data_IF_206645239614
#
_entry.id   IF_206645239614
#
_cell.length_a   1.000
_cell.length_b   1.000
_cell.length_c   1.000
_cell.angle_alpha   90.00
_cell.angle_beta   90.00
_cell.angle_gamma   90.00
#
_symmetry.space_group_name_H-M   'P 1'
#
loop_
_entity.id
_entity.type
_entity.pdbx_description
1 polymer ?
#
# COMPACT_ATOMS: atom_id res chain seq x y z
N UNK A 1 23.05 22.11 2.39
CA UNK A 1 21.76 21.27 1.86
C UNK A 1 22.38 20.21 0.77
N UNK A 2 21.71 19.00 0.58
CA UNK A 2 22.22 17.78 -0.33
C UNK A 2 22.69 18.51 -1.80
N UNK A 3 21.60 19.64 -2.76
CA UNK A 3 22.14 19.74 -4.18
C UNK A 3 23.49 20.37 -3.93
N UNK A 4 23.86 21.18 -3.09
CA UNK A 4 25.51 21.46 -3.02
C UNK A 4 26.54 20.76 -2.95
N UNK A 5 26.25 19.73 -2.69
CA UNK A 5 27.36 18.60 -2.40
C UNK A 5 27.08 17.12 -3.27
N UNK A 6 25.98 16.74 -3.38
CA UNK A 6 25.89 15.56 -4.55
C UNK A 6 24.99 15.73 -5.72
N UNK A 7 25.31 15.07 -6.57
CA UNK A 7 24.93 15.36 -8.31
C UNK A 7 24.18 13.96 -8.74
N UNK A 8 25.24 13.35 -8.26
CA UNK A 8 25.25 11.74 -9.03
C UNK A 8 24.67 10.77 -7.74
N UNK A 9 23.63 9.99 -7.98
CA UNK A 9 23.12 9.20 -7.16
C UNK A 9 22.17 7.99 -8.02
N UNK A 10 23.05 6.92 -7.50
CA UNK A 10 23.08 5.49 -8.15
C UNK A 10 22.24 4.69 -7.49
N UNK A 11 21.48 3.91 -7.71
CA UNK A 11 20.39 2.93 -7.26
C UNK A 11 20.22 1.78 -7.48
N UNK A 12 20.63 0.92 -6.30
CA UNK A 12 20.40 -0.62 -6.84
C UNK A 12 19.09 -1.37 -6.44
N UNK A 13 18.59 -1.48 -7.72
CA UNK A 13 17.50 -2.37 -7.57
C UNK A 13 16.70 -1.05 -7.74
N UNK A 14 16.67 -0.21 -8.76
CA UNK A 14 15.73 0.37 -9.24
C UNK A 14 14.57 -0.04 -9.48
N UNK A 15 14.26 -0.90 -10.33
CA UNK A 15 13.03 -1.04 -10.50
C UNK A 15 11.51 -1.61 -9.38
N UNK A 16 12.51 -1.76 -8.35
CA UNK A 16 11.59 -1.66 -7.07
C UNK A 16 10.64 -0.39 -6.90
N UNK A 17 9.68 -0.49 -6.78
CA UNK A 17 8.38 0.29 -6.44
C UNK A 17 8.26 1.97 -5.38
N UNK A 18 9.22 1.49 -4.32
CA UNK A 18 9.76 2.16 -3.45
C UNK A 18 10.92 3.00 -3.94
N UNK A 19 11.68 2.08 -4.70
CA UNK A 19 12.99 2.91 -5.28
C UNK A 19 12.94 3.61 -6.57
N UNK A 20 11.90 3.31 -7.41
CA UNK A 20 11.79 4.02 -8.68
C UNK A 20 10.65 5.07 -8.19
N UNK A 21 9.96 5.69 -7.45
CA UNK A 21 9.39 6.67 -7.13
C UNK A 21 10.60 7.93 -6.69
N UNK A 22 11.39 7.77 -5.37
CA UNK A 22 12.29 8.43 -5.11
C UNK A 22 13.18 8.56 -6.12
N UNK A 23 13.74 7.77 -7.19
CA UNK A 23 14.38 7.96 -8.46
C UNK A 23 13.58 8.81 -9.20
N UNK A 24 12.14 8.58 -9.57
CA UNK A 24 12.05 10.23 -10.47
C UNK A 24 11.89 10.78 -10.07
N UNK A 25 11.73 11.15 -8.02
CA UNK A 25 11.12 12.41 -7.77
C UNK A 25 12.16 13.46 -7.67
N UNK A 26 14.10 12.40 -7.98
CA UNK A 26 15.14 12.94 -7.38
C UNK A 26 15.53 13.86 -9.03
N UNK A 27 15.89 12.89 -9.89
CA UNK A 27 15.92 12.99 -11.28
C UNK A 27 15.07 14.52 -12.22
N UNK A 28 13.33 14.01 -11.84
CA UNK A 28 12.62 15.62 -11.70
C UNK A 28 13.25 16.83 -10.53
N UNK A 29 13.89 16.59 -9.68
CA UNK A 29 14.40 18.21 -8.84
C UNK A 29 15.67 18.24 -9.50
N UNK A 30 16.58 17.57 -10.68
CA UNK A 30 17.95 17.98 -11.58
C UNK A 30 18.76 16.79 -11.23
N UNK A 31 19.12 16.16 -10.06
CA UNK A 31 20.03 15.06 -9.95
C UNK A 31 19.97 14.27 -11.29
N UNK A 32 21.51 13.74 -11.32
CA UNK A 32 21.25 13.01 -12.37
C UNK A 32 21.40 11.50 -11.60
N UNK A 33 20.35 10.72 -11.75
CA UNK A 33 20.13 9.52 -11.29
C UNK A 33 20.50 8.51 -12.34
N UNK A 34 21.14 7.32 -11.67
CA UNK A 34 21.35 6.20 -12.31
C UNK A 34 20.88 4.69 -11.69
N UNK A 35 20.80 3.65 -12.09
CA UNK A 35 20.49 2.38 -11.28
C UNK A 35 20.46 1.45 -12.05
N UNK A 36 20.36 0.09 -11.00
CA UNK A 36 20.58 -1.45 -12.19
C UNK A 36 19.52 -2.15 -11.13
N UNK A 37 18.94 -2.90 -12.05
CA UNK A 37 18.47 -3.99 -12.10
C UNK A 37 18.40 -5.64 -12.64
N UNK A 38 17.83 -6.50 -11.79
CA UNK A 38 18.02 -7.85 -12.47
C UNK A 38 17.15 -7.90 -13.95
N UNK A 39 15.46 -7.40 -13.16
CA UNK A 39 14.82 -7.57 -14.69
C UNK A 39 14.61 -6.11 -15.15
N UNK A 40 14.22 -6.71 -16.34
CA UNK A 40 13.61 -5.39 -16.97
C UNK A 40 12.35 -5.21 -17.22
N UNK A 41 11.68 -4.51 -16.71
CA UNK A 41 10.13 -4.46 -16.61
C UNK A 41 9.46 -3.50 -17.11
N UNK A 42 7.98 -2.76 -16.79
CA UNK A 42 7.50 -1.39 -16.83
C UNK A 42 7.96 -0.73 -16.43
N UNK A 43 8.66 -0.33 -15.07
CA UNK A 43 9.14 0.58 -14.18
C UNK A 43 10.18 0.79 -14.64
N UNK A 44 11.52 0.06 -15.12
CA UNK A 44 12.38 0.47 -15.75
C UNK A 44 12.51 0.86 -17.02
N UNK A 45 12.13 0.33 -17.75
CA UNK A 45 11.43 1.14 -19.14
C UNK A 45 10.85 2.42 -19.09
N UNK A 46 9.52 2.75 -17.82
CA UNK A 46 9.38 3.92 -17.76
C UNK A 46 10.30 5.22 -17.11
N UNK A 47 11.33 4.68 -16.78
CA UNK A 47 12.65 5.22 -15.75
C UNK A 47 13.88 5.78 -16.83
N UNK A 48 13.44 4.44 -17.79
CA UNK A 48 14.66 4.95 -18.93
C UNK A 48 13.97 6.12 -19.77
N UNK A 49 12.78 5.54 -20.01
CA UNK A 49 11.65 6.65 -20.86
C UNK A 49 12.02 8.52 -20.54
N UNK A 50 12.30 8.27 -18.94
CA UNK A 50 12.21 9.42 -18.47
C UNK A 50 13.86 10.22 -18.27
N UNK A 51 14.82 9.62 -19.07
CA UNK A 51 15.80 9.74 -19.37
C UNK A 51 17.17 9.40 -18.33
N UNK A 52 16.18 8.90 -17.31
CA UNK A 52 17.25 8.11 -16.19
C UNK A 52 18.17 6.85 -16.99
N UNK A 53 19.61 6.85 -16.67
CA UNK A 53 20.23 5.65 -16.60
C UNK A 53 20.15 4.39 -15.83
N UNK A 54 18.94 3.25 -16.51
CA UNK A 54 19.24 1.67 -16.40
C UNK A 54 20.04 1.07 -16.88
N UNK A 55 21.03 -0.29 -15.82
CA UNK A 55 21.56 -0.68 -16.20
C UNK A 55 20.85 -2.04 -16.15
N UNK A 56 21.05 -3.06 -16.78
CA UNK A 56 20.64 -4.62 -16.78
C UNK A 56 21.93 -4.84 -16.07
N UNK A 57 21.62 -6.17 -14.93
CA UNK A 57 21.65 -6.88 -13.86
C UNK A 57 22.68 -6.10 -13.30
N UNK A 58 23.62 -6.52 -12.30
CA UNK A 58 24.61 -5.64 -11.38
C UNK A 58 26.22 -5.90 -11.19
N UNK A 59 27.46 -4.80 -11.66
CA UNK A 59 28.29 -4.74 -11.79
C UNK A 59 29.24 -3.46 -10.84
N UNK A 60 30.29 -3.83 -10.44
CA UNK A 60 31.11 -2.72 -10.10
C UNK A 60 31.20 -1.65 -10.39
N UNK A 61 31.09 -1.09 -12.02
CA UNK A 61 31.42 0.01 -12.48
C UNK A 61 30.28 0.72 -12.81
N UNK A 62 28.97 0.09 -12.46
CA UNK A 62 28.08 0.95 -12.43
C UNK A 62 27.95 2.38 -11.44
N UNK A 63 28.77 2.33 -10.27
CA UNK A 63 28.80 3.06 -9.50
C UNK A 63 30.28 4.17 -9.94
N UNK A 64 30.45 3.82 -10.65
CA UNK A 64 31.74 4.62 -11.06
C UNK A 64 31.41 6.41 -11.17
N UNK A 65 31.48 7.22 -10.12
CA UNK A 65 31.11 8.56 -10.41
C UNK A 65 30.38 8.64 -9.72
N UNK A 66 29.73 8.46 -8.89
CA UNK A 66 28.57 8.23 -7.98
C UNK A 66 28.88 8.67 -6.65
N UNK A 67 28.47 9.69 -6.62
CA UNK A 67 28.43 10.82 -5.16
C UNK A 67 27.44 10.16 -3.75
N UNK A 68 26.74 9.06 -4.01
CA UNK A 68 25.95 8.12 -3.19
C UNK A 68 25.55 6.87 -4.04
N UNK A 69 24.80 5.56 -3.66
CA UNK A 69 25.12 4.77 -3.69
C UNK A 69 23.18 4.26 -2.62
N UNK A 70 21.94 4.09 -3.27
CA UNK A 70 21.13 3.88 -2.58
C UNK A 70 20.34 2.29 -2.83
N UNK A 71 19.99 2.23 -2.17
CA UNK A 71 19.77 0.53 -1.66
C UNK A 71 18.46 0.06 -0.92
N UNK A 72 17.41 -1.18 -1.42
CA UNK A 72 16.74 -1.63 -0.29
C UNK A 72 17.13 -2.87 0.61
N UNK A 73 16.14 -3.02 1.59
CA UNK A 73 16.65 -4.15 2.22
C UNK A 73 16.43 -5.96 1.30
N UNK A 74 15.96 -5.41 0.30
CA UNK A 74 16.00 -6.83 -0.69
C UNK A 74 17.59 -6.39 -1.55
N UNK A 75 18.56 -6.06 -1.34
CA UNK A 75 20.00 -6.05 -1.77
C UNK A 75 20.88 -6.25 -0.88
N UNK A 76 21.59 -7.79 -1.12
CA UNK A 76 22.34 -8.35 -0.64
C UNK A 76 23.46 -7.57 -0.33
N UNK A 77 24.54 -7.73 1.07
CA UNK A 77 25.90 -7.09 1.32
C UNK A 77 26.88 -7.54 -0.21
N UNK A 78 26.79 -8.37 -0.36
CA UNK A 78 27.44 -9.09 -0.90
C UNK A 78 27.48 -8.56 -2.86
N UNK A 79 26.66 -8.17 -2.79
CA UNK A 79 26.01 -7.37 -4.14
C UNK A 79 27.26 -6.61 -4.70
N UNK A 80 27.79 -6.98 -6.14
CA UNK A 80 28.97 -6.02 -6.38
C UNK A 80 29.18 -4.81 -6.54
N UNK A 81 28.00 -4.29 -6.69
CA UNK A 81 27.82 -2.68 -6.59
C UNK A 81 27.97 -2.00 -5.51
N UNK A 82 27.45 -2.97 -4.50
CA UNK A 82 27.68 -2.55 -2.85
C UNK A 82 29.05 -2.38 -2.28
N UNK A 83 30.02 -3.66 -3.03
CA UNK A 83 31.03 -3.32 -1.80
C UNK A 83 32.05 -2.79 -2.87
N UNK A 84 31.94 -2.27 -4.54
CA UNK A 84 32.28 -1.55 -5.00
C UNK A 84 32.77 0.05 -4.58
N UNK A 85 31.29 0.09 -4.09
CA UNK A 85 30.75 1.46 -3.57
C UNK A 85 31.49 1.79 -2.34
N UNK A 86 32.00 0.54 -1.67
CA UNK A 86 31.96 1.19 -0.09
C UNK A 86 34.28 0.94 -0.30
N UNK A 87 34.63 0.10 -1.42
CA UNK A 87 36.11 0.37 -1.79
C UNK A 87 36.59 1.70 -2.21
N UNK A 88 35.33 2.21 -2.99
CA UNK A 88 36.04 3.15 -3.30
C UNK A 88 35.05 4.47 -2.41
N UNK A 89 34.84 4.05 -1.14
CA UNK A 89 34.33 5.29 -0.14
C UNK A 89 33.21 5.79 -0.63
N UNK A 90 32.52 5.20 -1.79
CA UNK A 90 31.11 5.87 -1.55
C UNK A 90 29.89 5.77 -0.73
N UNK A 91 29.51 6.80 -0.10
CA UNK A 91 28.29 6.43 0.95
C UNK A 91 26.91 5.38 0.12
N UNK A 92 26.71 4.48 1.36
CA UNK A 92 25.81 3.32 1.08
C UNK A 92 25.14 3.36 1.95
N UNK A 93 23.72 4.68 1.26
CA UNK A 93 22.98 4.77 2.29
C UNK A 93 20.72 3.73 2.10
N UNK A 94 20.28 3.04 2.56
CA UNK A 94 19.44 2.86 2.68
C UNK A 94 18.15 3.69 2.07
N UNK A 95 17.33 3.31 1.30
CA UNK A 95 16.31 3.66 0.58
C UNK A 95 15.19 4.80 1.52
N UNK A 96 15.04 4.55 2.38
CA UNK A 96 14.23 5.51 3.43
C UNK A 96 14.82 6.22 4.16
N UNK A 97 16.54 6.65 4.49
CA UNK A 97 17.24 7.51 4.40
C UNK A 97 17.21 8.74 3.68
N UNK A 98 16.97 8.21 1.93
CA UNK A 98 16.94 9.41 0.94
C UNK A 98 15.74 10.16 0.71
N UNK A 99 14.71 8.81 1.57
CA UNK A 99 13.14 9.33 1.70
C UNK A 99 13.24 10.60 2.48
N UNK A 100 13.93 10.56 3.28
CA UNK A 100 13.98 11.46 4.40
C UNK A 100 14.87 12.44 4.24
N UNK A 101 15.81 12.73 3.45
CA UNK A 101 16.41 13.71 2.50
C UNK A 101 15.42 14.55 1.33
N UNK A 102 15.14 13.62 1.05
CA UNK A 102 13.58 14.11 0.03
C UNK A 102 12.93 14.93 0.75
N UNK A 103 12.32 14.77 1.99
CA UNK A 103 11.55 15.79 2.96
C UNK A 103 12.49 16.90 3.46
N UNK A 104 13.14 16.53 3.36
CA UNK A 104 14.09 18.28 3.99
C UNK A 104 13.57 19.46 2.36
N UNK A 105 13.11 18.84 1.46
CA UNK A 105 13.06 20.20 0.68
C UNK A 105 11.37 20.40 0.32
N UNK A 106 10.55 19.68 1.30
CA UNK A 106 8.94 19.86 1.48
C UNK A 106 8.79 19.69 2.85
N UNK A 107 7.51 19.87 3.06
CA UNK A 107 6.89 19.71 4.16
C UNK A 107 6.39 18.57 4.24
N UNK A 108 7.23 17.85 4.89
CA UNK A 108 6.85 16.06 4.95
C UNK A 108 5.17 15.32 5.42
N UNK A 109 4.42 15.20 5.27
CA UNK A 109 3.54 14.41 5.38
C UNK A 109 3.54 12.69 5.46
N UNK A 110 3.75 12.17 6.16
CA UNK A 110 4.39 10.77 6.56
C UNK A 110 3.12 9.38 7.08
N UNK A 111 2.53 8.34 6.09
CA UNK A 111 2.00 7.61 6.68
C UNK A 111 2.55 6.79 6.88
N UNK A 112 2.36 5.95 8.18
CA UNK A 112 2.34 4.92 8.91
C UNK A 112 1.31 3.97 9.29
N UNK A 113 1.57 2.84 10.04
CA UNK A 113 0.80 1.88 9.91
C UNK A 113 0.73 0.33 9.43
N UNK A 114 0.41 -0.50 9.66
CA UNK A 114 0.24 -2.14 9.62
C UNK A 114 -0.31 -2.26 7.89
N UNK A 115 -1.79 -1.51 7.86
CA UNK A 115 -2.71 -1.47 6.61
C UNK A 115 -3.25 -0.23 6.77
N UNK A 116 -3.44 0.28 4.82
CA UNK A 116 -4.32 1.55 4.56
C UNK A 116 -3.05 2.13 4.56
N UNK A 117 -1.74 2.28 4.38
CA UNK A 117 -0.95 3.02 4.41
C UNK A 117 -0.83 3.83 2.82
N UNK A 118 -0.61 2.75 2.11
CA UNK A 118 -0.96 3.16 0.29
C UNK A 118 -2.27 4.10 0.26
N UNK A 119 -3.98 3.38 0.58
CA UNK A 119 -4.58 4.35 0.51
C UNK A 119 -5.07 5.72 0.94
N UNK A 120 -4.19 5.44 2.64
CA UNK A 120 -4.22 6.75 2.82
C UNK A 120 -3.65 7.67 2.18
N UNK A 121 -2.44 6.93 1.94
CA UNK A 121 -1.34 8.31 0.75
C UNK A 121 -1.59 8.93 0.15
N UNK A 122 -2.48 7.99 -0.83
CA UNK A 122 -3.31 8.46 -2.01
C UNK A 122 -4.09 9.04 -1.98
N UNK A 123 -5.24 9.04 -1.01
CA UNK A 123 -6.27 9.79 -0.37
C UNK A 123 -6.11 10.67 -0.09
N UNK A 124 -4.93 11.49 0.72
CA UNK A 124 -4.50 12.72 0.86
C UNK A 124 -3.52 13.27 -0.21
N UNK A 125 -2.84 12.80 -1.21
CA UNK A 125 -2.37 13.43 -2.46
C UNK A 125 -3.84 13.78 -3.25
N UNK A 126 -4.87 12.97 -3.34
CA UNK A 126 -6.00 13.38 -4.21
C UNK A 126 -6.18 14.82 -3.75
N UNK A 127 -6.58 14.91 -2.33
CA UNK A 127 -7.68 15.89 -1.48
C UNK A 127 -6.74 17.25 -1.43
N UNK A 128 -5.32 16.98 -1.64
CA UNK A 128 -4.44 18.12 -2.09
C UNK A 128 -4.10 18.64 -3.19
N UNK A 129 -4.29 17.60 -4.19
CA UNK A 129 -4.17 17.76 -5.73
C UNK A 129 -5.74 19.07 -5.47
N UNK A 130 -6.65 18.57 -5.32
CA UNK A 130 -7.89 19.06 -5.13
C UNK A 130 -8.02 20.09 -4.67
N UNK A 131 -7.23 20.66 -3.56
CA UNK A 131 -7.33 21.57 -3.32
C UNK A 131 -6.18 22.70 -4.21
N UNK A 132 -5.68 22.82 -4.83
CA UNK A 132 -4.96 23.23 -5.41
C UNK A 132 -3.18 22.82 -5.21
N UNK A 133 -3.00 22.26 -3.47
CA UNK A 133 -1.68 22.36 -3.69
C UNK A 133 -0.84 21.76 -3.90
N UNK A 134 -0.93 20.86 -4.99
CA UNK A 134 0.22 19.88 -5.86
C UNK A 134 1.05 19.48 -5.45
N UNK A 135 0.69 18.50 -4.43
CA UNK A 135 2.26 17.73 -3.38
C UNK A 135 2.60 16.63 -4.24
N UNK A 136 4.51 17.10 -3.94
CA UNK A 136 5.04 16.00 -4.28
C UNK A 136 4.54 14.64 -3.49
N UNK A 137 4.15 13.21 -4.14
CA UNK A 137 4.42 12.18 -3.39
C UNK A 137 4.56 11.01 -4.23
N UNK A 138 4.91 10.21 -2.71
CA UNK A 138 5.45 8.76 -3.02
C UNK A 138 4.76 7.52 -2.24
N UNK A 139 4.56 7.04 -3.39
CA UNK A 139 3.57 5.78 -3.02
C UNK A 139 4.14 4.53 -3.25
N UNK A 140 3.67 3.53 -2.42
CA UNK A 140 3.95 2.01 -2.63
C UNK A 140 3.27 1.24 -3.78
N UNK A 141 2.30 2.15 -4.37
CA UNK A 141 1.21 1.82 -5.63
C UNK A 141 1.27 2.86 -6.30
N UNK A 142 0.60 2.56 -7.53
CA UNK A 142 0.67 3.57 -8.51
C UNK A 142 -0.63 3.89 -8.54
N UNK A 143 -1.01 5.44 -8.46
CA UNK A 143 -2.33 6.42 -8.14
C UNK A 143 -2.77 6.40 -9.58
N UNK A 144 -4.10 5.72 -9.87
CA UNK A 144 -4.80 5.57 -11.18
C UNK A 144 -4.99 7.03 -11.63
N UNK A 145 -5.24 8.36 -11.40
CA UNK A 145 -5.54 9.43 -12.02
C UNK A 145 -4.05 9.88 -12.08
N UNK A 146 -3.04 9.76 -11.80
CA UNK A 146 -1.46 10.35 -12.04
C UNK A 146 -1.03 9.29 -13.21
N UNK A 147 -1.38 7.86 -13.10
CA UNK A 147 -0.76 6.87 -14.01
C UNK A 147 0.56 6.34 -13.57
N UNK A 148 1.47 7.02 -11.76
CA UNK A 148 2.44 6.27 -11.39
C UNK A 148 2.39 6.39 -10.10
N UNK A 149 3.10 5.53 -9.39
CA UNK A 149 3.63 5.73 -7.87
C UNK A 149 4.33 7.14 -7.52
N UNK A 150 5.10 7.76 -8.15
CA UNK A 150 5.52 8.84 -7.50
C UNK A 150 5.23 10.20 -8.78
N UNK A 151 5.50 11.38 -8.13
CA UNK A 151 4.84 12.48 -8.99
C UNK A 151 5.94 13.79 -8.21
N UNK A 152 6.85 14.57 -9.23
CA UNK A 152 7.29 15.93 -8.48
C UNK A 152 6.22 16.86 -8.53
N UNK A 153 5.20 17.43 -7.68
CA UNK A 153 4.20 18.43 -7.29
C UNK A 153 5.02 19.75 -7.40
N UNK A 154 4.91 21.31 -7.85
CA UNK A 154 5.01 22.64 -7.64
C UNK A 154 5.04 22.55 -5.93
N UNK A 155 4.33 22.31 -5.22
CA UNK A 155 3.74 22.44 -3.97
C UNK A 155 4.40 22.47 -2.61
N UNK A 156 4.12 22.78 -1.74
CA UNK A 156 5.16 23.21 -0.01
C UNK A 156 5.19 21.80 -0.05
N UNK A 157 4.45 20.74 -0.22
CA UNK A 157 4.04 19.45 0.77
C UNK A 157 4.74 17.66 0.32
N UNK A 158 5.22 16.80 1.02
CA UNK A 158 5.40 15.44 0.21
C UNK A 158 4.89 14.46 0.74
N UNK A 159 4.13 13.57 0.36
CA UNK A 159 3.35 13.08 1.10
C UNK A 159 3.89 11.60 0.46
N UNK A 160 4.30 10.83 1.65
CA UNK A 160 5.14 9.76 1.67
C UNK A 160 4.56 8.36 2.99
N UNK A 161 4.66 7.18 2.03
CA UNK A 161 4.46 5.99 3.23
C UNK A 161 5.92 5.96 4.02
N UNK A 162 5.64 5.77 5.24
CA UNK A 162 6.39 4.94 6.48
C UNK A 162 6.10 3.81 6.36
N UNK A 163 7.59 3.35 6.14
CA UNK A 163 7.15 1.82 6.49
C UNK A 163 7.86 1.53 7.50
N UNK A 164 6.81 0.67 8.78
CA UNK A 164 7.16 -0.21 9.58
C UNK A 164 8.17 -1.38 9.55
N UNK A 165 7.73 -2.06 8.42
CA UNK A 165 8.52 -3.24 8.48
C UNK A 165 9.59 -3.90 8.97
N UNK A 166 10.48 -2.75 8.76
CA UNK A 166 11.99 -2.76 8.96
C UNK A 166 12.78 -1.79 9.73
N UNK A 167 11.31 -1.13 10.31
CA UNK A 167 11.76 -0.27 11.17
C UNK A 167 12.36 1.04 10.46
N UNK A 168 12.51 1.37 8.78
CA UNK A 168 12.93 2.11 8.67
C UNK A 168 12.25 3.43 8.15
N UNK A 169 10.69 3.75 8.53
CA UNK A 169 9.97 4.78 8.89
C UNK A 169 10.57 5.56 9.90
N UNK A 170 11.54 4.79 10.84
CA UNK A 170 12.43 6.06 12.18
C UNK A 170 13.52 6.77 11.27
N UNK A 171 13.44 7.08 10.04
CA UNK A 171 14.89 7.42 9.90
C UNK A 171 13.79 9.00 8.93
N UNK A 172 12.61 8.58 9.03
CA UNK A 172 11.87 10.03 8.44
C UNK A 172 12.07 10.94 9.75
N UNK A 173 11.91 12.55 9.37
CA UNK A 173 11.36 13.56 10.08
C UNK A 173 10.20 14.37 9.60
N UNK A 174 9.15 13.73 8.75
CA UNK A 174 7.56 14.91 9.19
C UNK A 174 7.23 15.72 9.81
N UNK A 175 6.75 16.64 9.39
CA UNK A 175 5.46 17.96 9.80
C UNK A 175 4.68 17.44 10.48
N UNK A 176 4.16 16.39 9.63
CA UNK A 176 2.71 15.91 9.74
C UNK A 176 2.67 13.93 10.08
N UNK A 177 2.57 13.37 11.00
CA UNK A 177 2.30 12.15 11.07
C UNK A 177 0.92 11.44 10.67
N UNK A 178 0.44 9.88 10.45
CA UNK A 178 -0.63 9.30 10.62
C UNK A 178 0.13 7.88 11.06
N UNK A 179 -1.22 7.37 11.89
CA UNK A 179 -0.96 6.16 12.10
C UNK A 179 -2.37 5.46 12.05
N UNK A 180 -2.21 5.00 11.26
CA UNK A 180 -3.47 4.13 10.24
C UNK A 180 -4.41 3.14 11.54
N UNK A 181 -3.31 2.21 11.82
CA UNK A 181 -3.67 1.11 12.91
C UNK A 181 -2.17 0.81 13.34
N UNK A 182 -2.07 -0.20 14.38
CA UNK A 182 -0.78 -1.12 14.37
C UNK A 182 -1.20 -2.88 14.47
N UNK A 183 -1.06 -3.73 13.76
CA UNK A 183 -0.86 -4.73 14.30
C UNK A 183 0.16 -6.08 14.37
N UNK A 184 0.23 -6.74 14.85
CA UNK A 184 1.63 -7.84 15.00
C UNK A 184 1.81 -8.50 13.87
N UNK A 185 1.87 -7.82 12.83
CA UNK A 185 2.62 -8.45 11.48
C UNK A 185 4.40 -8.31 11.45
N UNK A 186 4.86 -8.16 11.10
CA UNK A 186 6.39 -8.26 10.83
C UNK A 186 7.29 -8.25 12.05
N UNK A 187 6.56 -9.10 13.13
CA UNK A 187 7.26 -9.06 14.45
C UNK A 187 8.67 -9.66 14.94
N UNK A 188 9.36 -10.35 13.57
CA UNK A 188 10.71 -10.69 13.61
C UNK A 188 11.67 -8.93 13.91
N UNK A 189 10.90 -8.34 12.78
CA UNK A 189 11.62 -6.98 13.06
C UNK A 189 11.73 -6.31 14.53
N UNK A 190 11.04 -6.84 15.42
CA UNK A 190 10.17 -6.12 16.66
C UNK A 190 10.83 -7.24 17.38
N UNK A 191 11.72 -8.27 17.26
CA UNK A 191 11.90 -9.72 18.27
C UNK A 191 10.88 -10.62 19.33
N UNK A 192 9.47 -10.11 18.30
CA UNK A 192 8.57 -10.83 18.59
C UNK A 192 7.77 -10.17 19.86
N UNK A 193 8.35 -8.49 20.07
CA UNK A 193 7.62 -8.16 21.26
C UNK A 193 6.66 -6.93 21.04
N UNK A 194 5.72 -7.01 21.14
CA UNK A 194 4.44 -5.68 21.07
C UNK A 194 4.81 -4.81 21.42
N UNK A 195 5.41 -4.29 22.99
CA UNK A 195 5.93 -2.86 23.24
C UNK A 195 6.92 -2.53 22.83
N UNK A 196 7.88 -3.19 22.01
CA UNK A 196 8.67 -2.70 20.86
C UNK A 196 8.56 -2.12 19.75
N UNK A 197 7.15 -3.04 19.33
CA UNK A 197 6.73 -2.56 18.09
C UNK A 197 5.70 -1.28 18.44
N UNK A 198 4.80 -1.35 19.94
CA UNK A 198 4.65 -0.04 20.44
C UNK A 198 5.55 1.21 20.18
N UNK A 199 6.94 1.41 21.04
CA UNK A 199 7.89 1.92 21.65
C UNK A 199 8.11 2.41 19.99
N UNK A 200 8.26 1.37 18.73
CA UNK A 200 8.68 1.94 17.72
C UNK A 200 7.78 3.12 16.94
N UNK A 201 6.45 2.66 17.12
CA UNK A 201 5.80 3.91 16.60
C UNK A 201 5.80 5.15 17.67
N UNK A 202 5.23 5.34 19.07
CA UNK A 202 5.74 5.93 19.61
C UNK A 202 7.49 7.05 18.94
N UNK A 203 8.33 6.60 18.71
CA UNK A 203 9.29 6.94 18.82
C UNK A 203 9.32 7.70 17.24
N UNK A 204 8.81 6.85 16.22
CA UNK A 204 7.97 7.58 14.48
C UNK A 204 7.08 8.92 14.82
N UNK A 205 6.58 9.26 16.00
CA UNK A 205 5.71 9.82 16.32
C UNK A 205 6.40 11.67 17.04
N UNK A 206 7.27 10.51 17.68
CA UNK A 206 8.26 11.63 18.46
C UNK A 206 9.57 12.39 17.62
N UNK A 207 9.61 11.91 16.28
CA UNK A 207 10.41 12.18 15.23
C UNK A 207 9.89 13.99 14.40
N UNK A 208 8.67 14.03 14.62
CA UNK A 208 7.87 15.45 13.93
C UNK A 208 8.59 16.32 15.01
N UNK A 209 8.78 17.61 14.32
CA UNK A 209 9.17 18.84 14.97
C UNK A 209 8.09 18.74 16.43
N UNK A 210 8.24 20.20 17.09
CA UNK A 210 7.60 20.53 18.45
C UNK A 210 6.40 21.01 18.00
N UNK A 211 6.11 21.30 16.79
CA UNK A 211 4.99 22.20 15.73
C UNK A 211 4.32 21.49 15.06
N UNK A 212 4.57 20.33 14.85
CA UNK A 212 3.81 19.11 14.12
C UNK A 212 2.89 18.40 14.70
N UNK A 213 2.19 18.10 13.80
CA UNK A 213 0.80 17.25 14.64
C UNK A 213 0.83 15.41 13.89
N UNK A 214 0.49 14.44 14.48
CA UNK A 214 -0.22 13.15 14.62
C UNK A 214 -1.28 13.14 14.02
N UNK A 215 -1.77 12.20 13.49
CA UNK A 215 -3.43 11.75 12.98
C UNK A 215 -3.67 10.59 13.34
N UNK A 216 -4.23 10.46 14.42
CA UNK A 216 -4.05 9.03 15.14
C UNK A 216 -5.23 8.19 15.22
N UNK A 217 -5.17 6.84 14.69
CA UNK A 217 -6.91 6.21 14.96
C UNK A 217 -6.93 5.49 16.14
N UNK A 218 -8.07 5.87 16.60
CA UNK A 218 -8.46 4.92 17.47
C UNK A 218 -9.36 4.10 17.74
N UNK A 219 -9.78 3.70 16.50
CA UNK A 219 -10.45 2.30 16.07
C UNK A 219 -9.20 1.08 16.19
N UNK A 220 -7.95 1.49 16.20
CA UNK A 220 -6.68 0.25 16.71
C UNK A 220 -6.36 0.37 18.06
N UNK A 221 -6.72 -1.01 19.00
CA UNK A 221 -6.07 -1.08 20.28
C UNK A 221 -4.93 -0.39 20.16
N UNK A 222 -4.12 -1.04 19.79
CA UNK A 222 -2.62 -0.91 20.23
C UNK A 222 -2.02 0.10 19.66
N UNK A 223 -3.22 1.29 18.88
CA UNK A 223 -2.75 2.94 18.66
C UNK A 223 -3.49 3.66 19.75
N UNK A 224 -5.08 3.32 20.60
CA UNK A 224 -5.26 3.32 21.82
C UNK A 224 -4.12 3.02 23.10
N UNK A 225 -3.42 2.20 23.14
CA UNK A 225 -2.49 1.98 23.71
C UNK A 225 -1.25 2.66 24.38
N UNK A 226 -1.09 3.54 22.96
CA UNK A 226 0.42 4.46 22.32
C UNK A 226 0.16 5.78 23.13
N UNK A 227 -1.30 5.65 23.14
CA UNK A 227 -1.63 7.58 23.09
C UNK A 227 -1.08 7.86 24.03
N UNK A 228 -1.01 7.21 25.74
CA UNK A 228 -0.86 7.69 27.25
C UNK A 228 1.03 8.31 26.66
N UNK A 229 1.85 7.75 25.92
CA UNK A 229 3.03 7.68 25.73
C UNK A 229 4.02 8.75 24.65
N UNK A 230 2.55 9.27 24.07
CA UNK A 230 2.63 10.26 22.88
C UNK A 230 2.50 11.87 23.48
N UNK A 231 3.89 12.50 23.58
CA UNK A 231 4.43 14.10 23.81
C UNK A 231 4.12 14.84 23.01
N UNK A 232 4.04 14.72 21.67
CA UNK A 232 3.76 15.50 20.72
C UNK A 232 2.42 16.01 20.09
N UNK A 233 1.55 17.35 19.36
CA UNK A 233 0.59 17.59 19.62
C UNK A 233 -0.15 16.44 18.04
N UNK A 234 -1.62 15.89 18.60
CA UNK A 234 -2.11 15.10 17.83
C UNK A 234 -3.73 15.27 17.78
N UNK A 235 -4.27 14.65 17.18
CA UNK A 235 -5.58 14.69 17.24
C UNK A 235 -6.24 13.21 16.26
N UNK A 236 -7.02 12.72 17.53
CA UNK A 236 -7.90 11.17 17.12
C UNK A 236 -8.77 11.34 16.09
N UNK A 237 -8.52 10.56 15.26
CA UNK A 237 -9.80 9.75 14.25
C UNK A 237 -10.15 8.20 14.32
N UNK A 238 -11.61 8.39 13.97
CA UNK A 238 -12.12 6.88 14.34
C UNK A 238 -13.73 6.48 13.93
N UNK A 239 -14.50 5.89 14.17
CA UNK A 239 -15.67 5.59 14.36
C UNK A 239 -16.62 5.87 15.20
N UNK A 240 -15.76 6.64 16.48
CA UNK A 240 -16.65 6.50 17.63
C UNK A 240 -16.47 7.95 17.73
N UNK A 241 -17.41 8.29 18.30
CA UNK A 241 -17.96 9.59 18.71
C UNK A 241 -16.80 10.55 19.85
N UNK A 242 -15.91 9.94 20.16
CA UNK A 242 -15.13 10.29 21.13
C UNK A 242 -13.76 10.85 20.69
N UNK A 243 -13.92 10.53 18.74
CA UNK A 243 -12.68 10.53 18.19
C UNK A 243 -12.63 12.58 17.84
N UNK A 244 -11.47 13.16 17.58
CA UNK A 244 -11.60 14.64 17.24
C UNK A 244 -12.23 14.50 15.61
N UNK A 245 -12.36 13.74 14.95
CA UNK A 245 -12.26 13.73 13.68
C UNK A 245 -13.25 12.21 13.34
N UNK A 246 -14.49 12.33 13.40
CA UNK A 246 -15.75 10.79 13.28
C UNK A 246 -16.08 10.52 11.88
N UNK A 247 -16.97 9.97 11.44
CA UNK A 247 -17.90 9.55 10.29
C UNK A 247 -19.29 9.13 11.11
N UNK A 248 -20.06 9.15 11.07
CA UNK A 248 -21.66 8.55 11.40
C UNK A 248 -22.63 8.09 9.74
N UNK A 249 -23.38 8.02 9.93
CA UNK A 249 -24.40 7.44 8.76
C UNK A 249 -23.59 6.80 7.34
N UNK A 250 -22.82 5.86 7.88
CA UNK A 250 -21.90 5.19 6.88
C UNK A 250 -22.35 4.30 6.09
N UNK A 251 -23.07 4.50 4.75
CA UNK A 251 -23.52 3.79 3.78
C UNK A 251 -22.75 3.48 2.74
N UNK A 252 -22.95 2.07 2.21
CA UNK A 252 -22.72 1.58 0.53
C UNK A 252 -23.79 2.16 -0.53
N UNK A 253 -23.14 3.41 -1.25
CA UNK A 253 -23.93 3.29 -2.73
C UNK A 253 -23.18 2.78 -3.84
N UNK A 254 -23.60 1.29 -3.95
CA UNK A 254 -22.65 0.48 -4.69
C UNK A 254 -21.28 0.10 -4.16
N UNK A 255 -20.22 0.41 -4.94
CA UNK A 255 -18.85 0.58 -4.87
C UNK A 255 -18.47 1.88 -4.44
N UNK A 256 -19.30 2.78 -3.73
CA UNK A 256 -18.46 3.97 -3.18
C UNK A 256 -19.57 3.87 -1.59
N UNK A 257 -18.49 4.52 -0.87
CA UNK A 257 -18.92 4.99 0.34
C UNK A 257 -19.41 6.12 0.80
N UNK A 258 -20.61 6.67 1.24
CA UNK A 258 -21.14 7.59 1.89
C UNK A 258 -21.77 7.81 3.13
N UNK A 259 -20.87 9.11 3.93
CA UNK A 259 -20.88 9.07 5.46
C UNK A 259 -20.75 10.83 5.62
N UNK A 260 -21.44 10.95 6.92
CA UNK A 260 -20.68 12.29 7.57
C UNK A 260 -20.31 12.43 8.87
N UNK A 261 -18.98 13.33 8.06
CA UNK A 261 -18.03 13.77 8.88
C UNK A 261 -18.42 14.94 9.89
N UNK A 262 -17.86 14.68 11.20
CA UNK A 262 -17.94 15.39 12.42
C UNK A 262 -16.46 15.89 13.05
N UNK A 263 -16.13 17.00 13.00
CA UNK A 263 -14.54 17.56 13.26
C UNK A 263 -14.82 18.52 14.36
N UNK A 264 -14.17 18.08 15.45
CA UNK A 264 -14.34 18.64 16.66
C UNK A 264 -12.56 18.92 17.13
N UNK A 265 -12.00 18.44 16.35
CA UNK A 265 -10.51 18.78 16.18
C UNK A 265 -10.00 20.38 16.76
N UNK A 266 -9.31 21.03 17.46
CA UNK A 266 -9.29 21.93 18.25
C UNK A 266 -8.51 23.23 17.05
N UNK A 267 -9.45 24.25 17.06
CA UNK A 267 -8.89 25.30 15.85
C UNK A 267 -9.31 24.90 14.35
N UNK A 268 -9.88 23.76 14.18
CA UNK A 268 -10.36 23.83 12.62
C UNK A 268 -12.03 22.64 13.18
N UNK A 269 -12.87 23.27 14.09
CA UNK A 269 -14.18 22.56 13.72
C UNK A 269 -14.69 23.27 12.84
N UNK A 270 -15.56 22.13 11.87
CA UNK A 270 -16.45 22.31 11.19
C UNK A 270 -18.02 22.04 11.48
N UNK A 271 -18.79 22.74 10.94
CA UNK A 271 -20.18 22.28 10.50
C UNK A 271 -20.15 20.43 9.92
N UNK A 272 -20.79 19.80 10.79
CA UNK A 272 -21.11 18.43 10.20
C UNK A 272 -21.11 18.64 8.35
N UNK A 273 -20.54 17.57 7.70
CA UNK A 273 -20.65 17.63 6.22
C UNK A 273 -20.38 16.45 5.38
N UNK A 274 -21.07 16.10 4.24
CA UNK A 274 -20.98 14.49 4.23
C UNK A 274 -20.39 14.57 2.80
N UNK A 275 -19.79 13.65 3.12
CA UNK A 275 -19.07 13.00 1.66
C UNK A 275 -19.52 11.78 0.84
N UNK A 276 -18.77 11.44 -0.07
CA UNK A 276 -18.82 10.18 -1.40
C UNK A 276 -17.48 9.63 -1.35
N UNK A 277 -16.95 8.99 -0.85
CA UNK A 277 -15.61 8.23 -0.79
C UNK A 277 -15.68 7.31 -2.21
N UNK A 278 -15.27 7.47 -3.45
CA UNK A 278 -15.05 6.90 -4.41
C UNK A 278 -14.37 5.32 -3.79
N UNK A 279 -14.60 4.77 -3.17
CA UNK A 279 -13.76 3.59 -3.03
C UNK A 279 -14.99 2.65 -1.68
N UNK A 280 -15.15 1.51 -1.69
CA UNK A 280 -16.13 0.45 -0.93
C UNK A 280 -15.41 0.08 0.18
N UNK A 281 -16.46 0.14 1.41
CA UNK A 281 -15.49 -0.47 2.76
C UNK A 281 -15.45 0.53 3.72
N UNK A 282 -15.87 -0.09 4.99
CA UNK A 282 -15.91 0.61 6.20
C UNK A 282 -13.93 1.19 6.34
N UNK A 283 -13.28 0.19 6.45
CA UNK A 283 -11.81 0.54 6.40
C UNK A 283 -11.14 1.74 5.66
N UNK A 284 -12.29 1.85 4.72
CA UNK A 284 -11.40 3.09 3.09
C UNK A 284 -12.01 3.91 4.36
N UNK A 285 -13.39 4.28 5.02
CA UNK A 285 -13.90 5.53 5.75
C UNK A 285 -12.70 5.97 6.41
N UNK A 286 -12.16 5.04 7.34
CA UNK A 286 -11.20 5.33 8.78
C UNK A 286 -9.82 6.06 7.68
N UNK A 287 -9.07 5.68 6.46
CA UNK A 287 -8.66 5.78 5.60
C UNK A 287 -8.58 7.46 5.41
N UNK A 288 -9.78 7.70 4.49
CA UNK A 288 -10.55 8.63 4.44
C UNK A 288 -10.77 9.81 5.54
N UNK A 289 -10.99 9.48 7.00
CA UNK A 289 -10.89 10.21 7.69
C UNK A 289 -9.74 10.49 8.16
N UNK A 290 -8.38 9.84 7.78
CA UNK A 290 -7.22 10.32 8.28
C UNK A 290 -6.80 11.75 7.60
N UNK A 291 -6.89 11.22 6.02
CA UNK A 291 -6.57 12.27 4.49
C UNK A 291 -7.47 13.41 4.84
N UNK A 292 -8.57 13.72 5.54
CA UNK A 292 -9.64 15.02 5.86
C UNK A 292 -8.72 15.30 6.90
N UNK A 293 -8.16 14.80 7.93
CA UNK A 293 -7.70 15.90 9.16
C UNK A 293 -6.35 16.39 8.86
N UNK A 294 -5.38 15.65 7.86
CA UNK A 294 -3.91 16.18 7.06
C UNK A 294 -4.79 17.23 5.98
N UNK A 295 -5.71 17.13 5.22
CA UNK A 295 -6.19 18.18 4.56
C UNK A 295 -6.68 19.10 5.15
N UNK A 296 -7.56 18.62 6.40
CA UNK A 296 -8.17 20.06 7.57
C UNK A 296 -6.82 21.39 8.22
N UNK A 297 -5.63 20.90 8.25
CA UNK A 297 -4.91 21.07 9.07
C UNK A 297 -3.50 21.91 8.20
N UNK A 298 -4.02 21.65 6.72
CA UNK A 298 -3.12 22.13 5.62
C UNK A 298 -3.53 23.13 5.46
N UNK A 299 -5.02 23.55 5.88
CA UNK A 299 -6.11 24.56 5.59
C UNK A 299 -6.88 24.32 3.88
N UNK A 300 -7.45 23.17 3.96
CA UNK A 300 -7.89 22.79 2.42
C UNK A 300 -9.26 23.05 2.89
N UNK A 301 -10.06 23.74 2.22
CA UNK A 301 -11.45 23.49 2.21
C UNK A 301 -12.27 22.04 2.24
N UNK A 302 -13.73 22.06 2.65
CA UNK A 302 -14.71 21.16 3.06
C UNK A 302 -14.75 20.90 1.57
N UNK A 303 -15.45 21.79 0.12
CA UNK A 303 -15.37 21.55 -0.87
C UNK A 303 -14.25 20.76 -1.61
N UNK A 304 -13.09 21.25 -1.68
CA UNK A 304 -11.71 20.60 -1.90
C UNK A 304 -11.43 19.02 -1.48
N UNK A 305 -11.79 18.83 -0.18
CA UNK A 305 -12.33 17.58 0.49
C UNK A 305 -12.88 16.50 -0.54
N UNK A 306 -14.49 17.14 -0.33
CA UNK A 306 -15.38 15.97 -1.02
C UNK A 306 -15.30 15.42 -2.60
N UNK A 307 -14.63 17.24 -3.33
CA UNK A 307 -13.83 16.70 -4.44
C UNK A 307 -12.90 15.72 -4.60
N UNK A 308 -11.81 15.70 -3.58
CA UNK A 308 -10.89 14.48 -3.93
C UNK A 308 -11.32 13.38 -3.95
N UNK A 309 -12.42 13.36 -2.75
CA UNK A 309 -12.76 12.00 -2.32
C UNK A 309 -13.79 11.23 -3.65
N UNK A 310 -14.48 12.24 -4.00
CA UNK A 310 -15.55 11.55 -4.96
C UNK A 310 -14.77 11.48 -6.26
N UNK A 311 -13.94 12.29 -6.82
CA UNK A 311 -12.99 12.27 -7.66
C UNK A 311 -11.75 11.07 -7.86
N UNK A 312 -11.87 10.27 -6.74
CA UNK A 312 -10.62 9.34 -6.13
C UNK A 312 -10.53 8.39 -7.43
N UNK A 313 -9.68 7.82 -8.30
CA UNK A 313 -9.60 6.87 -9.06
C UNK A 313 -9.19 5.64 -9.04
N UNK A 314 -8.87 5.45 -7.59
CA UNK A 314 -8.38 4.47 -6.72
C UNK A 314 -6.62 4.24 -6.95
N UNK A 315 -6.24 3.06 -6.16
CA UNK A 315 -4.99 2.86 -6.86
C UNK A 315 -4.81 1.35 -6.87
N UNK A 316 -3.67 1.01 -7.37
CA UNK A 316 -3.29 -0.36 -8.45
C UNK A 316 -3.43 -1.17 -7.50
N UNK A 317 -4.15 -2.29 -7.44
CA UNK A 317 -4.50 -3.52 -6.61
C UNK A 317 -4.65 -3.14 -5.10
N UNK A 318 -5.98 -2.48 -5.31
CA UNK A 318 -6.64 -2.20 -4.07
C UNK A 318 -7.84 -1.40 -4.53
N UNK A 319 -9.37 -2.55 -4.17
CA UNK A 319 -9.95 -3.16 -4.92
C UNK A 319 -10.22 -2.30 -6.07
N UNK A 320 -9.20 -2.62 -7.17
CA UNK A 320 -9.11 -2.70 -8.52
C UNK A 320 -10.09 -2.64 -9.63
N UNK A 321 -11.21 -2.20 -9.45
CA UNK A 321 -12.00 -2.87 -10.75
C UNK A 321 -11.13 -2.72 -12.20
N UNK A 322 -11.16 -4.15 -13.03
CA UNK A 322 -10.62 -4.03 -14.69
C UNK A 322 -11.92 -4.55 -15.12
N UNK A 323 -12.88 -4.16 -14.76
CA UNK A 323 -14.74 -4.60 -15.45
C UNK A 323 -14.97 -5.84 -15.66
N UNK A 324 -16.34 -5.55 -16.81
CA UNK A 324 -16.67 -7.30 -16.94
C UNK A 324 -16.31 -7.77 -17.58
N UNK A 325 -15.49 -9.17 -17.54
CA UNK A 325 -15.30 -10.13 -18.42
C UNK A 325 -16.11 -11.16 -18.89
N UNK A 326 -16.22 -10.85 -20.47
CA UNK A 326 -17.02 -12.43 -20.95
C UNK A 326 -16.85 -13.34 -20.13
N UNK A 327 -17.56 -14.45 -20.33
CA UNK A 327 -17.06 -15.35 -19.97
C UNK A 327 -17.77 -16.75 -21.32
N UNK A 328 -17.11 -18.00 -21.66
CA UNK A 328 -16.98 -18.86 -22.17
C UNK A 328 -18.79 -19.16 -22.95
N UNK A 329 -19.67 -19.00 -21.39
CA UNK A 329 -20.95 -19.69 -21.52
C UNK A 329 -22.05 -18.69 -21.78
N UNK A 330 -21.49 -17.46 -22.32
CA UNK A 330 -21.89 -16.05 -22.31
C UNK A 330 -22.43 -15.08 -21.83
N UNK A 331 -21.72 -15.47 -20.63
CA UNK A 331 -22.32 -14.67 -19.62
C UNK A 331 -21.34 -13.79 -19.27
N UNK A 332 -21.61 -12.49 -18.11
CA UNK A 332 -19.95 -11.40 -17.65
C UNK A 332 -19.71 -11.88 -16.42
N UNK A 333 -18.59 -11.31 -15.65
CA UNK A 333 -18.46 -11.52 -14.30
C UNK A 333 -17.74 -10.49 -13.99
N UNK A 334 -18.10 -9.47 -13.09
CA UNK A 334 -16.92 -8.18 -12.68
C UNK A 334 -15.18 -8.61 -11.97
N UNK A 335 -14.24 -8.30 -12.53
CA UNK A 335 -12.87 -8.31 -12.42
C UNK A 335 -12.45 -7.28 -11.08
N UNK A 336 -12.23 -7.64 -9.78
CA UNK A 336 -11.79 -7.01 -9.24
C UNK A 336 -10.59 -7.54 -8.91
N UNK A 337 -9.39 -6.82 -8.99
CA UNK A 337 -7.97 -7.00 -8.08
C UNK A 337 -7.40 -6.28 -6.85
N UNK A 338 -6.88 -7.09 -5.97
CA UNK A 338 -6.60 -6.30 -3.81
C UNK A 338 -4.97 -6.87 -3.94
N UNK A 339 -4.81 -6.55 -3.60
CA UNK A 339 -3.41 -6.48 -2.85
C UNK A 339 -3.60 -7.63 -1.95
N UNK A 340 -4.27 -7.39 -1.08
CA UNK A 340 -4.93 -8.06 0.40
C UNK A 340 -4.13 -9.22 0.39
N UNK A 341 -3.15 -9.94 1.49
CA UNK A 341 -2.58 -10.92 1.81
C UNK A 341 -2.20 -11.45 3.02
N UNK A 342 -2.82 -10.59 4.07
CA UNK A 342 -3.02 -10.82 5.61
C UNK A 342 -4.61 -10.94 5.72
N UNK A 343 -4.66 -11.99 6.10
CA UNK A 343 -6.17 -12.34 6.87
C UNK A 343 -6.96 -11.11 6.88
N UNK A 344 -6.67 -9.91 8.27
CA UNK A 344 -7.54 -8.81 8.16
C UNK A 344 -7.51 -8.40 7.22
N UNK A 345 -6.63 -7.99 5.66
CA UNK A 345 -7.00 -7.46 4.64
C UNK A 345 -8.10 -8.00 4.08
N UNK A 346 -7.90 -9.14 3.93
CA UNK A 346 -8.87 -10.38 3.39
C UNK A 346 -10.42 -9.94 3.65
N UNK A 347 -9.90 -9.97 5.17
CA UNK A 347 -11.59 -9.49 5.76
C UNK A 347 -11.92 -8.34 5.52
N UNK A 348 -11.49 -7.41 5.25
CA UNK A 348 -11.64 -5.83 5.12
C UNK A 348 -12.16 -5.91 3.81
N UNK A 349 -11.91 -6.45 2.52
CA UNK A 349 -11.76 -6.24 1.54
C UNK A 349 -13.21 -7.00 0.71
N UNK A 350 -13.51 -8.52 1.47
CA UNK A 350 -14.01 -9.26 1.54
C UNK A 350 -15.63 -8.84 1.61
N UNK A 351 -15.36 -7.94 2.58
CA UNK A 351 -16.59 -7.18 3.42
C UNK A 351 -17.10 -6.03 2.77
N UNK A 352 -15.95 -5.61 2.36
CA UNK A 352 -16.46 -4.35 1.51
C UNK A 352 -17.00 -4.92 0.06
N UNK A 353 -16.64 -5.90 -0.64
CA UNK A 353 -16.99 -6.44 -1.82
C UNK A 353 -18.37 -6.90 -1.65
N UNK A 354 -18.28 -7.57 -0.29
CA UNK A 354 -20.46 -7.97 0.08
C UNK A 354 -21.31 -6.82 -0.03
N UNK A 355 -20.54 -5.37 1.07
CA UNK A 355 -21.21 -4.76 0.78
C UNK A 355 -21.38 -3.88 -0.49
N UNK A 356 -20.60 -3.79 -1.38
CA UNK A 356 -20.80 -3.42 -2.68
C UNK A 356 -21.64 -3.99 -3.73
N UNK A 357 -21.91 -5.37 -3.68
CA UNK A 357 -22.49 -6.70 -4.19
C UNK A 357 -23.56 -7.58 -3.47
N UNK A 358 -24.15 -7.11 -2.84
CA UNK A 358 -24.83 -7.57 -1.83
C UNK A 358 -25.44 -8.97 -2.15
N UNK A 359 -25.88 -9.24 -3.18
CA UNK A 359 -26.93 -10.38 -4.00
C UNK A 359 -26.02 -11.07 -5.13
N UNK A 360 -24.40 -10.55 -5.07
CA UNK A 360 -23.91 -11.56 -6.15
C UNK A 360 -23.13 -12.23 -5.56
N UNK A 361 -22.58 -13.73 -6.44
CA UNK A 361 -21.84 -14.84 -5.62
C UNK A 361 -20.76 -14.10 -6.09
N UNK A 362 -20.01 -14.60 -4.53
CA UNK A 362 -18.22 -14.21 -4.82
C UNK A 362 -17.59 -14.48 -4.91
N UNK A 363 -16.45 -15.02 -5.83
CA UNK A 363 -15.28 -16.14 -6.02
C UNK A 363 -14.22 -15.13 -5.93
N UNK A 364 -13.41 -15.90 -4.74
CA UNK A 364 -11.99 -15.46 -4.72
C UNK A 364 -10.98 -16.28 -5.38
N UNK A 365 -9.93 -16.19 -6.12
CA UNK A 365 -8.92 -16.39 -6.38
C UNK A 365 -7.53 -15.76 -5.52
N UNK A 366 -6.94 -17.06 -4.63
CA UNK A 366 -6.07 -16.30 -3.79
C UNK A 366 -4.40 -16.70 -4.22
N UNK A 367 -3.72 -16.33 -3.78
CA UNK A 367 -2.51 -17.13 -3.86
C UNK A 367 -1.91 -16.52 -1.82
N UNK A 368 -1.45 -17.31 -1.40
CA UNK A 368 -0.67 -16.92 -0.03
C UNK A 368 0.68 -16.61 -0.26
N UNK A 369 1.17 -15.59 0.56
CA UNK A 369 2.12 -15.25 0.68
C UNK A 369 3.26 -15.42 1.37
N UNK A 370 4.16 -15.87 1.12
CA UNK A 370 5.40 -16.19 2.12
C UNK A 370 4.77 -18.02 3.04
N UNK A 371 5.66 -18.67 3.15
CA UNK A 371 5.21 -20.04 4.02
C UNK A 371 5.60 -20.11 5.82
N UNK A 372 5.99 -18.83 6.05
CA UNK A 372 5.72 -18.35 7.47
C UNK A 372 4.51 -17.72 8.07
N UNK A 373 4.38 -17.20 6.97
CA UNK A 373 3.12 -16.02 7.18
C UNK A 373 1.68 -17.38 7.01
N UNK A 374 1.47 -18.02 6.30
CA UNK A 374 0.83 -19.06 5.92
C UNK A 374 0.74 -20.19 6.94
N UNK A 375 1.71 -20.44 7.67
CA UNK A 375 1.62 -21.02 9.20
C UNK A 375 1.46 -20.31 10.44
N UNK A 376 2.07 -19.31 10.42
CA UNK A 376 1.81 -18.42 11.75
C UNK A 376 -0.03 -18.08 11.54
N UNK A 377 -0.69 -17.83 10.57
CA UNK A 377 -2.05 -17.24 10.27
C UNK A 377 -2.80 -18.25 9.95
N UNK A 378 -2.86 -19.72 10.35
CA UNK A 378 -3.00 -20.53 9.35
C UNK A 378 -4.78 -20.97 9.71
N UNK A 379 -5.03 -20.41 11.21
CA UNK A 379 -6.37 -20.92 11.33
C UNK A 379 -7.25 -19.54 10.77
N UNK A 380 -6.42 -18.10 10.76
CA UNK A 380 -7.33 -16.98 10.50
C UNK A 380 -7.72 -17.15 8.96
N UNK A 381 -6.74 -17.17 7.90
CA UNK A 381 -6.98 -17.93 6.98
C UNK A 381 -7.68 -19.19 6.21
N UNK A 382 -8.20 -19.56 6.99
CA UNK A 382 -9.08 -21.14 7.31
C UNK A 382 -10.84 -20.34 7.73
N UNK A 383 -10.29 -19.31 8.30
CA UNK A 383 -11.70 -18.71 8.58
C UNK A 383 -12.26 -17.58 7.62
N UNK A 384 -11.15 -16.82 7.63
CA UNK A 384 -11.39 -15.64 6.22
C UNK A 384 -12.09 -16.06 4.57
N UNK A 385 -10.92 -17.36 4.47
CA UNK A 385 -11.55 -17.64 3.16
C UNK A 385 -12.73 -18.98 2.96
N UNK A 386 -13.33 -19.22 3.67
CA UNK A 386 -14.41 -19.86 4.22
C UNK A 386 -15.89 -19.01 4.47
N UNK A 387 -15.15 -17.47 3.80
CA UNK A 387 -16.60 -16.67 3.58
C UNK A 387 -16.98 -16.30 2.48
N UNK A 388 -16.45 -16.43 1.54
CA UNK A 388 -16.61 -16.48 0.08
C UNK A 388 -17.64 -17.77 -0.31
N UNK A 389 -18.57 -17.09 -1.67
CA UNK A 389 -19.25 -18.58 -1.97
C UNK A 389 -18.13 -19.68 -2.87
N UNK A 390 -17.36 -19.28 -3.64
CA UNK A 390 -16.72 -20.40 -3.95
C UNK A 390 -14.66 -19.34 -4.21
N UNK A 391 -14.17 -20.46 -4.13
CA UNK A 391 -12.25 -20.26 -3.65
C UNK A 391 -11.68 -21.39 -5.04
N UNK A 392 -10.66 -20.72 -5.22
CA UNK A 392 -9.35 -20.44 -6.27
C UNK A 392 -8.62 -20.41 -5.28
N UNK A 393 -7.54 -21.90 -5.06
CA UNK A 393 -6.66 -21.13 -4.50
C UNK A 393 -5.15 -21.93 -5.34
N UNK A 394 -4.06 -21.08 -5.29
CA UNK A 394 -2.76 -21.37 -6.28
C UNK A 394 -1.77 -21.63 -4.96
N UNK A 395 -0.83 -22.06 -5.81
CA UNK A 395 -0.01 -22.31 -4.62
C UNK A 395 0.81 -21.17 -3.98
N UNK A 396 1.76 -21.62 -2.89
CA UNK A 396 2.33 -20.46 -1.86
C UNK A 396 3.50 -19.64 -2.62
N UNK A 397 3.33 -18.38 -2.75
CA UNK A 397 4.56 -17.51 -3.50
C UNK A 397 5.44 -17.51 -2.51
N UNK A 398 6.60 -18.23 -2.58
CA UNK A 398 7.60 -18.10 -1.24
C UNK A 398 8.37 -17.06 -0.99
N UNK A 399 8.35 -16.22 -1.61
CA UNK A 399 9.15 -15.08 -1.50
C UNK A 399 10.60 -15.13 -1.09
N UNK A 400 11.43 -15.77 -1.36
CA UNK A 400 12.34 -16.74 -1.30
C UNK A 400 12.66 -17.38 0.21
N UNK A 401 11.79 -18.07 0.54
CA UNK A 401 11.51 -18.72 1.87
C UNK A 401 11.34 -19.86 0.84
N UNK A 402 11.82 -21.34 1.96
CA UNK A 402 11.85 -22.64 2.03
C UNK A 402 10.49 -23.16 2.65
N UNK A 403 9.85 -24.03 1.84
CA UNK A 403 9.12 -24.80 1.71
C UNK A 403 8.43 -25.24 3.19
N UNK A 404 7.77 -25.04 4.19
CA UNK A 404 6.98 -25.26 5.68
C UNK A 404 5.97 -26.11 5.06
N UNK A 405 6.40 -27.53 6.00
CA UNK A 405 5.35 -28.95 5.49
C UNK A 405 4.27 -28.33 6.15
N UNK A 406 2.94 -28.79 5.54
CA UNK A 406 1.82 -28.30 5.86
C UNK A 406 1.35 -26.97 6.09
N UNK A 407 2.17 -25.97 5.36
CA UNK A 407 1.96 -24.65 5.43
C UNK A 407 1.71 -23.83 3.94
N UNK A 408 0.59 -24.75 3.20
CA UNK A 408 1.21 -24.50 1.75
C UNK A 408 -0.55 -24.25 1.68
N UNK A 409 -0.79 -23.97 0.54
CA UNK A 409 -2.04 -23.82 -0.15
C UNK A 409 -2.65 -25.19 -0.30
N UNK A 410 -2.72 -26.53 -0.33
CA UNK A 410 -3.37 -27.80 0.08
C UNK A 410 -3.54 -28.31 1.30
N UNK A 411 -2.99 -27.79 2.23
CA UNK A 411 -3.28 -28.15 3.88
C UNK A 411 -4.29 -26.78 4.29
N UNK A 412 -4.41 -25.78 3.45
CA UNK A 412 -5.36 -24.56 3.54
C UNK A 412 -6.63 -24.96 2.85
N UNK A 413 -6.38 -25.70 1.99
CA UNK A 413 -7.30 -26.46 1.18
C UNK A 413 -8.55 -27.58 1.43
N UNK A 414 -7.28 -28.58 2.42
CA UNK A 414 -8.29 -29.57 2.95
C UNK A 414 -8.71 -29.03 4.20
N UNK A 415 -8.12 -27.89 4.86
CA UNK A 415 -9.07 -27.22 6.31
C UNK A 415 -9.79 -27.02 6.10
N UNK A 416 -10.20 -26.27 4.98
CA UNK A 416 -11.56 -25.35 4.53
C UNK A 416 -12.24 -26.41 4.27
N UNK A 417 -11.78 -27.26 3.75
CA UNK A 417 -13.26 -28.32 2.85
C UNK A 417 -13.47 -29.51 4.19
N UNK A 418 -13.09 -29.52 5.46
CA UNK A 418 -13.47 -30.08 6.59
C UNK A 418 -14.66 -29.56 7.10
N UNK A 419 -14.35 -27.89 7.29
CA UNK A 419 -15.19 -27.01 7.65
C UNK A 419 -16.88 -27.08 7.11
N UNK A 420 -17.14 -27.89 5.83
CA UNK A 420 -18.04 -28.67 5.26
C UNK A 420 -18.64 -27.10 3.94
N UNK A 421 -18.43 -26.42 4.52
CA UNK A 421 -19.27 -24.78 3.69
C UNK A 421 -18.69 -24.46 2.59
N UNK A 422 -17.23 -24.74 1.88
CA UNK A 422 -16.85 -24.91 0.49
C UNK A 422 -15.89 -26.03 0.31
N UNK A 423 -15.99 -26.26 -0.96
CA UNK A 423 -15.13 -27.36 -1.97
C UNK A 423 -14.04 -26.47 -2.74
N UNK A 424 -13.34 -26.20 -1.99
CA UNK A 424 -11.74 -25.20 -2.69
C UNK A 424 -11.13 -26.07 -3.60
N UNK A 425 -10.83 -25.20 -5.21
CA UNK A 425 -10.50 -25.48 -6.34
C UNK A 425 -8.66 -25.22 -5.86
N UNK A 426 -8.04 -25.79 -6.12
CA UNK A 426 -6.36 -26.06 -6.11
C UNK A 426 -5.77 -25.87 -7.63
N UNK A 427 -5.39 -24.93 -7.95
CA UNK A 427 -4.73 -24.29 -8.95
C UNK A 427 -3.01 -24.57 -8.51
N UNK A 428 -2.21 -25.65 -9.01
CA UNK A 428 -0.70 -25.79 -9.02
C UNK A 428 0.42 -24.58 -9.20
N UNK A 429 -0.29 -23.97 -10.93
CA UNK A 429 0.25 -23.12 -11.57
C UNK A 429 -0.62 -22.06 -11.67
N UNK A 430 0.34 -20.68 -11.24
CA UNK A 430 -0.66 -19.29 -11.04
C UNK A 430 -0.54 -19.33 -12.99
N UNK A 431 -0.07 -19.75 -13.56
CA UNK A 431 -0.38 -19.09 -15.11
C UNK A 431 -1.33 -19.88 -15.69
N UNK A 432 -2.01 -20.93 -15.41
CA UNK A 432 -3.42 -21.96 -15.24
C UNK A 432 -4.35 -21.13 -15.20
N UNK A 433 -4.23 -20.15 -13.85
CA UNK A 433 -5.41 -20.21 -13.08
C UNK A 433 -6.61 -19.18 -14.26
N UNK A 434 -6.24 -18.14 -15.02
CA UNK A 434 -6.72 -17.51 -15.38
C UNK A 434 -7.70 -18.41 -16.28
N UNK A 435 -7.11 -19.63 -16.84
CA UNK A 435 -8.56 -20.13 -17.66
C UNK A 435 -8.96 -21.40 -16.65
N UNK A 436 -8.49 -21.80 -16.00
CA UNK A 436 -9.35 -21.88 -14.71
C UNK A 436 -10.41 -21.26 -14.22
N UNK A 437 -10.23 -20.04 -13.96
CA UNK A 437 -11.57 -19.04 -13.78
C UNK A 437 -12.71 -18.88 -14.71
N UNK A 438 -12.29 -19.24 -16.09
CA UNK A 438 -13.39 -18.88 -16.80
C UNK A 438 -13.96 -20.45 -17.19
N UNK A 439 -13.67 -21.36 -16.41
CA UNK A 439 -14.37 -22.79 -16.08
C UNK A 439 -15.27 -22.66 -14.74
N UNK A 440 -14.84 -21.66 -13.82
CA UNK A 440 -15.45 -21.80 -12.09
C UNK A 440 -16.33 -20.84 -12.46
N UNK A 441 -16.36 -19.34 -13.33
CA UNK A 441 -17.25 -18.22 -13.36
C UNK A 441 -18.59 -18.58 -13.56
N UNK A 442 -19.64 -18.14 -13.56
CA UNK A 442 -21.18 -17.94 -13.80
C UNK A 442 -21.37 -16.06 -13.50
N UNK A 443 -22.50 -16.24 -14.59
CA UNK A 443 -23.04 -15.10 -14.94
C UNK A 443 -23.19 -14.40 -14.02
N UNK A 444 -22.88 -13.13 -13.58
CA UNK A 444 -23.33 -12.08 -13.07
C UNK A 444 -22.22 -12.29 -11.72
N UNK A 445 -21.04 -12.96 -11.69
CA UNK A 445 -20.45 -13.15 -10.63
C UNK A 445 -19.34 -12.34 -10.43
N UNK A 446 -19.04 -11.84 -8.63
CA UNK A 446 -17.73 -10.69 -8.66
C UNK A 446 -16.32 -11.87 -8.39
N UNK A 447 -15.67 -11.88 -9.38
CA UNK A 447 -14.06 -12.26 -8.93
C UNK A 447 -13.04 -11.58 -8.13
N UNK A 448 -12.67 -11.66 -7.36
CA UNK A 448 -11.66 -11.36 -6.49
C UNK A 448 -10.33 -11.51 -7.28
N UNK A 449 -9.66 -11.61 -7.25
CA UNK A 449 -8.16 -11.24 -7.47
C UNK A 449 -7.25 -11.51 -6.24
N UNK A 450 -6.72 -11.89 -5.51
CA UNK A 450 -6.03 -11.20 -4.08
C UNK A 450 -5.12 -11.87 -3.86
N UNK A 451 -3.59 -11.36 -3.36
CA UNK A 451 -2.22 -11.81 -3.31
C UNK A 451 -1.39 -10.84 -3.13
N UNK A 452 -0.35 -10.97 -2.77
CA UNK A 452 1.19 -9.92 -2.83
C UNK A 452 2.47 -10.06 -4.15
N UNK A 453 1.50 -11.82 -4.71
CA UNK A 453 2.95 -12.59 -5.52
C UNK A 453 2.74 -12.45 -6.59
N UNK A 454 2.78 -13.50 -7.56
CA UNK A 454 2.85 -13.45 -8.78
C UNK A 454 1.53 -13.65 -9.39
N UNK A 455 0.40 -14.11 -8.68
CA UNK A 455 -1.05 -13.83 -8.70
C UNK A 455 -1.38 -11.85 -9.15
N UNK A 456 -0.88 -11.31 -9.56
CA UNK A 456 -0.52 -10.28 -10.04
C UNK A 456 -0.61 -9.74 -11.59
N UNK A 457 -0.68 -11.12 -12.32
CA UNK A 457 -0.73 -11.21 -13.80
C UNK A 457 -2.00 -11.70 -14.57
N UNK A 458 -2.34 -12.27 -13.26
CA UNK A 458 -3.78 -13.02 -13.43
C UNK A 458 -4.63 -11.99 -14.50
N UNK A 459 -4.97 -10.99 -13.56
CA UNK A 459 -6.19 -10.10 -13.59
C UNK A 459 -6.14 -8.94 -15.68
N UNK A 460 -4.71 -9.03 -15.67
CA UNK A 460 -4.62 -8.60 -17.49
C UNK A 460 -4.66 -9.71 -18.74
N UNK A 461 -4.00 -11.43 -17.86
CA UNK A 461 -4.15 -12.47 -18.77
C UNK A 461 -6.00 -12.93 -18.57
N UNK A 462 -6.81 -12.79 -17.67
CA UNK A 462 -8.26 -13.21 -18.16
C UNK A 462 -8.98 -12.15 -18.47
N UNK A 463 -8.47 -11.11 -19.10
CA UNK A 463 -9.29 -10.08 -19.48
C UNK A 463 -8.49 -10.01 -21.02
N UNK A 464 -7.11 -10.52 -21.64
CA UNK A 464 -7.10 -11.36 -22.70
C UNK A 464 -7.88 -12.38 -23.16
N UNK A 465 -7.88 -13.04 -22.23
CA UNK A 465 -8.36 -14.56 -22.81
C UNK A 465 -10.15 -14.29 -23.03
N UNK A 466 -10.78 -13.45 -22.10
CA UNK A 466 -12.03 -13.24 -22.27
C UNK A 466 -12.59 -12.32 -23.19
N UNK A 467 -11.57 -11.50 -24.18
CA UNK A 467 -11.78 -11.53 -25.18
C UNK A 467 -11.48 -12.08 -26.44
N UNK A 468 -11.50 -13.23 -25.96
CA UNK A 468 -10.78 -14.31 -27.21
C UNK A 468 -11.81 -15.68 -27.12
N UNK A 469 -13.09 -15.22 -26.11
CA UNK A 469 -14.03 -16.04 -25.92
C UNK A 469 -15.20 -15.52 -26.79
#
# INVERSE_FOLDING_TARGET
MMKNRVTNIHFVGIGGVGMSGIAEVLHNLGFKVSGSDQARNAVTEHLSALGIQVYPGHTAEHVNGADVVVTSTAVKKDNPEVVAALEQQIPVIPRALMLAELMRFRDGIAIAGTHGKTTTTSLTASILGAAGLDPTFVIGGKLNAAGTNARLGKGEYIVAEADESDASFLYLTPIMSVVTNIDEDHMDTYGHSVEKLHQAFVDFIHRMPFYGKAFLCIDSEHVRAILPKVSKPYATYGLDDTADIYATDIENIGAQMKFTVHVQMKGHEQEPFEVVLNMPGRHNVLNALAAIGVALEVGASVEAIQKGLLGFEGVGRRFQKYGDIKLPNGGTALLVDDYGHHPVEMAATLSAARGAYPEKRLVLAFQPHRYTRTRDLFEDFTKVLNTVDALVLTEVYAAGEEPIAAADSRALARAIRVLGKLEPIYCENVAELPQMLLNVLQDGDVVLNMGAGSINRVPSALVELSKQS
#
